data_IF_930214027350
#
_entry.id   IF_930214027350
#
_cell.length_a   1.000
_cell.length_b   1.000
_cell.length_c   1.000
_cell.angle_alpha   90.00
_cell.angle_beta   90.00
_cell.angle_gamma   90.00
#
_symmetry.space_group_name_H-M   'P 1'
#
loop_
_entity.id
_entity.type
_entity.pdbx_description
1 polymer ?
#
# COMPACT_ATOMS: atom_id res chain seq x y z
N UNK A 1 24.84 -16.00 -4.68
CA UNK A 1 25.74 -16.50 -3.55
C UNK A 1 26.41 -15.17 -3.06
N UNK A 2 27.32 -14.75 -3.10
CA UNK A 2 28.45 -13.60 -3.27
C UNK A 2 27.99 -11.83 -2.39
N UNK A 3 26.41 -11.75 -3.03
CA UNK A 3 26.37 -10.58 -2.22
C UNK A 3 25.65 -10.67 -0.79
N UNK A 4 24.66 -12.22 -1.18
CA UNK A 4 24.39 -12.35 0.70
C UNK A 4 25.41 -12.73 1.68
N UNK A 5 26.63 -13.75 0.80
CA UNK A 5 27.46 -13.47 2.06
C UNK A 5 28.29 -12.27 2.64
N UNK A 6 27.95 -11.54 1.52
CA UNK A 6 29.11 -9.90 1.67
C UNK A 6 27.32 -9.35 2.83
N UNK A 7 26.30 -9.22 2.28
CA UNK A 7 25.35 -8.85 3.68
C UNK A 7 25.10 -8.56 4.73
N UNK A 8 25.24 -10.97 4.76
CA UNK A 8 25.48 -11.23 5.96
C UNK A 8 26.38 -10.65 6.83
N UNK A 9 27.92 -10.62 6.40
CA UNK A 9 28.90 -10.22 7.01
C UNK A 9 28.59 -8.94 7.79
N UNK A 10 27.94 -8.01 6.99
CA UNK A 10 27.88 -6.50 8.08
C UNK A 10 26.36 -6.50 8.27
N UNK A 11 25.32 -7.52 8.34
CA UNK A 11 24.34 -7.92 8.87
C UNK A 11 24.19 -9.03 9.79
N UNK A 12 23.85 -8.73 11.32
CA UNK A 12 23.34 -9.87 12.05
C UNK A 12 22.23 -10.39 11.70
N UNK A 13 21.07 -9.84 11.08
CA UNK A 13 20.05 -9.85 10.84
C UNK A 13 19.78 -10.00 9.25
N UNK A 14 18.93 -11.17 8.88
CA UNK A 14 18.69 -10.85 7.36
C UNK A 14 16.76 -11.65 7.04
N UNK A 15 16.71 -10.00 5.95
CA UNK A 15 15.33 -10.52 5.62
C UNK A 15 15.20 -11.23 4.13
N UNK A 16 14.78 -12.07 3.93
CA UNK A 16 14.89 -12.56 2.68
C UNK A 16 13.90 -13.06 2.05
N UNK A 17 13.37 -12.43 1.01
CA UNK A 17 11.63 -12.97 0.43
C UNK A 17 11.76 -13.22 -1.46
N UNK A 18 10.68 -13.78 -1.49
CA UNK A 18 10.77 -14.15 -3.10
C UNK A 18 10.47 -12.64 -3.72
N UNK A 19 11.09 -12.47 -4.43
CA UNK A 19 10.70 -11.10 -5.70
C UNK A 19 9.53 -11.85 -6.27
N UNK A 20 8.40 -10.72 -6.53
CA UNK A 20 7.22 -11.22 -7.01
C UNK A 20 7.63 -9.94 -8.92
N UNK A 21 6.63 -10.67 -9.58
CA UNK A 21 6.73 -9.92 -10.86
C UNK A 21 5.61 -9.32 -11.07
N UNK A 22 5.76 -8.10 -10.55
CA UNK A 22 4.49 -6.78 -10.70
C UNK A 22 4.05 -6.39 -12.34
N UNK A 23 3.18 -6.11 -12.05
CA UNK A 23 2.29 -5.53 -13.75
C UNK A 23 2.71 -3.93 -13.92
N UNK A 24 4.12 -3.64 -13.01
CA UNK A 24 4.81 -2.37 -13.45
C UNK A 24 3.72 -1.55 -12.47
N UNK A 25 2.73 -1.75 -11.64
CA UNK A 25 2.45 -1.41 -10.68
C UNK A 25 1.72 -1.88 -9.32
N UNK A 26 1.46 -1.18 -8.50
CA UNK A 26 0.89 -1.92 -7.11
C UNK A 26 0.19 -1.08 -6.19
N UNK A 27 -1.06 -1.32 -5.62
CA UNK A 27 -2.05 -0.30 -5.31
C UNK A 27 -2.17 -0.19 -3.41
N UNK A 28 -2.35 0.92 -3.38
CA UNK A 28 -2.80 1.46 -1.73
C UNK A 28 -4.28 1.67 -1.51
N UNK A 29 -5.07 0.88 -0.52
CA UNK A 29 -6.41 0.80 -0.79
C UNK A 29 -6.38 1.82 0.44
N UNK A 30 -7.05 2.57 0.46
CA UNK A 30 -6.90 3.66 2.09
C UNK A 30 -8.66 3.29 2.60
N UNK A 31 -8.57 3.02 4.08
CA UNK A 31 -9.96 2.66 4.96
C UNK A 31 -9.63 3.83 6.10
N UNK A 32 -10.85 4.07 6.78
CA UNK A 32 -11.16 4.75 7.90
C UNK A 32 -12.40 4.38 8.38
N UNK A 33 -12.03 3.49 9.63
CA UNK A 33 -12.97 3.04 10.89
C UNK A 33 -13.70 2.03 9.56
N UNK A 34 -12.89 1.09 9.44
CA UNK A 34 -12.97 -0.37 8.59
C UNK A 34 -13.92 0.20 7.03
N UNK A 35 -14.06 1.44 6.59
CA UNK A 35 -14.95 1.88 5.70
C UNK A 35 -13.79 2.04 4.16
N UNK A 36 -14.13 1.73 3.43
CA UNK A 36 -13.07 1.78 2.78
C UNK A 36 -13.41 3.25 1.83
N UNK A 37 -13.03 3.96 1.37
CA UNK A 37 -12.26 5.44 1.02
C UNK A 37 -12.09 5.31 -0.26
N UNK A 38 -11.34 4.58 -1.03
CA UNK A 38 -10.42 4.50 -2.16
C UNK A 38 -8.99 3.91 -2.48
N UNK A 39 -8.82 3.94 -3.45
CA UNK A 39 -7.26 3.63 -3.92
C UNK A 39 -6.52 4.35 -5.02
N UNK A 40 -5.55 4.39 -4.46
CA UNK A 40 -4.66 4.74 -5.79
C UNK A 40 -3.52 3.99 -6.12
N UNK A 41 -2.74 3.66 -7.43
CA UNK A 41 -1.90 3.10 -7.70
C UNK A 41 -0.84 3.93 -7.95
N UNK A 42 0.55 3.41 -7.74
CA UNK A 42 1.78 3.65 -7.36
C UNK A 42 2.23 3.12 -9.18
N UNK A 43 2.70 3.58 -9.83
CA UNK A 43 2.67 3.26 -11.32
C UNK A 43 4.39 3.28 -11.58
N UNK A 44 5.26 2.53 -11.61
CA UNK A 44 6.54 2.69 -12.31
C UNK A 44 6.85 3.57 -13.12
N UNK A 45 7.97 4.35 -13.29
CA UNK A 45 8.48 5.28 -14.50
C UNK A 45 9.70 4.26 -14.83
N UNK A 46 9.48 4.02 -16.17
CA UNK A 46 11.63 3.71 -16.81
C UNK A 46 11.06 2.11 -16.09
N UNK A 47 12.36 1.57 -16.93
CA UNK A 47 12.50 -0.06 -16.28
C UNK A 47 12.99 -0.23 -15.09
N UNK A 48 12.42 0.66 -13.82
CA UNK A 48 12.27 0.80 -12.47
C UNK A 48 11.97 -0.68 -12.32
N UNK A 49 12.61 -1.80 -10.88
CA UNK A 49 12.51 -2.76 -10.98
C UNK A 49 10.84 -2.41 -9.22
N UNK A 50 10.86 -1.79 -9.35
CA UNK A 50 10.02 -1.04 -7.81
C UNK A 50 9.03 0.32 -8.23
N UNK A 51 7.95 0.06 -7.80
CA UNK A 51 7.08 1.35 -8.14
C UNK A 51 7.29 2.55 -6.87
N UNK A 52 8.37 2.89 -6.04
CA UNK A 52 8.84 3.61 -5.32
C UNK A 52 8.46 4.90 -5.42
N UNK A 53 7.54 5.60 -5.21
CA UNK A 53 7.63 7.14 -5.32
C UNK A 53 8.88 7.78 -5.36
N UNK A 54 9.73 7.89 -4.86
CA UNK A 54 11.36 8.12 -4.62
C UNK A 54 11.87 7.45 -5.54
N UNK A 55 11.88 6.06 -6.25
CA UNK A 55 12.55 5.91 -7.39
C UNK A 55 11.46 6.39 -8.55
N UNK A 56 10.79 7.16 -8.57
CA UNK A 56 10.20 8.35 -9.73
C UNK A 56 8.96 7.78 -10.25
N UNK A 57 8.47 6.74 -9.20
CA UNK A 57 6.93 6.67 -9.32
C UNK A 57 6.18 7.61 -9.22
N UNK A 58 4.88 7.36 -9.93
CA UNK A 58 3.49 8.50 -10.03
C UNK A 58 2.38 7.93 -9.22
N UNK A 59 1.34 8.77 -8.57
CA UNK A 59 0.32 8.47 -8.15
C UNK A 59 -0.73 8.09 -9.28
N UNK A 60 -1.49 7.23 -9.68
CA UNK A 60 -2.77 7.20 -10.47
C UNK A 60 -4.02 6.71 -9.63
N UNK A 61 -5.09 7.08 -10.15
CA UNK A 61 -6.42 7.07 -10.02
C UNK A 61 -6.68 5.20 -10.70
N UNK A 62 -7.29 4.45 -9.80
CA UNK A 62 -7.31 2.94 -9.99
C UNK A 62 -8.75 2.91 -9.19
N UNK A 63 -9.42 2.34 -9.81
CA UNK A 63 -10.69 1.18 -9.30
C UNK A 63 -10.40 -0.21 -8.89
N UNK A 64 -10.06 -0.56 -8.17
CA UNK A 64 -10.04 -2.36 -7.95
C UNK A 64 -11.36 -3.45 -8.09
N UNK A 65 -11.19 -4.03 -8.60
CA UNK A 65 -12.34 -5.34 -8.56
C UNK A 65 -12.31 -5.31 -6.80
N UNK A 66 -14.20 -5.55 -6.85
CA UNK A 66 -14.41 -5.82 -5.73
C UNK A 66 -13.92 -6.95 -4.71
N UNK A 67 -13.36 -7.99 -5.61
CA UNK A 67 -12.44 -9.23 -5.03
C UNK A 67 -11.53 -8.99 -4.03
N UNK A 68 -10.67 -7.65 -4.57
CA UNK A 68 -9.31 -6.86 -4.43
C UNK A 68 -9.59 -6.17 -3.08
N UNK A 69 -10.47 -5.13 -3.01
CA UNK A 69 -11.31 -4.57 -1.89
C UNK A 69 -11.72 -5.11 -0.62
N UNK A 70 -12.58 -6.79 -0.76
CA UNK A 70 -12.86 -7.46 0.10
C UNK A 70 -11.66 -7.96 0.70
N UNK A 71 -10.50 -8.27 -0.54
CA UNK A 71 -8.93 -8.81 0.74
C UNK A 71 -8.80 -7.97 1.21
N UNK A 72 -8.61 -6.69 0.85
CA UNK A 72 -7.99 -5.78 1.45
C UNK A 72 -8.23 -5.45 2.77
N UNK A 73 -9.91 -5.15 2.34
CA UNK A 73 -11.07 -4.96 4.00
C UNK A 73 -10.29 -6.17 4.79
N UNK A 74 -10.78 -7.84 4.71
CA UNK A 74 -10.39 -8.75 4.93
C UNK A 74 -8.75 -8.39 5.74
N UNK A 75 -8.54 -8.09 5.50
CA UNK A 75 -6.32 -7.87 5.88
C UNK A 75 -6.22 -6.74 7.10
N UNK A 76 -7.35 -5.34 6.78
CA UNK A 76 -7.03 -4.15 7.66
C UNK A 76 -7.87 -4.71 8.59
N UNK A 77 -9.04 -5.54 8.78
CA UNK A 77 -9.81 -5.73 9.59
C UNK A 77 -9.53 -6.71 10.89
N UNK A 78 -8.51 -7.84 10.57
CA UNK A 78 -6.93 -8.01 11.45
C UNK A 78 -6.36 -7.45 12.67
N UNK A 79 -6.39 -6.08 12.43
CA UNK A 79 -6.16 -4.76 13.16
C UNK A 79 -7.02 -4.01 13.94
N UNK A 80 -7.07 -3.67 14.87
CA UNK A 80 -7.97 -2.35 16.05
C UNK A 80 -7.17 -1.28 14.98
N UNK A 81 -6.86 -0.83 14.26
CA UNK A 81 -6.65 0.76 13.70
C UNK A 81 -7.69 1.65 12.77
N UNK A 82 -8.19 2.81 13.40
CA UNK A 82 -8.75 3.34 12.41
C UNK A 82 -8.94 3.82 11.25
N UNK A 83 -7.17 3.67 11.14
CA UNK A 83 -7.09 4.15 9.34
C UNK A 83 -5.48 3.56 9.20
N UNK A 84 -5.90 2.69 8.36
CA UNK A 84 -5.11 1.94 7.51
C UNK A 84 -5.28 2.12 5.82
N UNK A 85 -3.80 1.69 5.59
CA UNK A 85 -3.54 1.70 3.87
C UNK A 85 -3.27 0.58 3.54
N UNK A 86 -4.13 -0.50 2.69
CA UNK A 86 -3.48 -1.68 2.18
C UNK A 86 -3.05 -1.88 1.26
N UNK A 87 -1.39 -2.59 1.36
CA UNK A 87 -1.06 -2.45 -0.24
C UNK A 87 -1.12 -4.03 -0.91
N UNK A 88 -1.40 -3.84 -2.09
CA UNK A 88 -1.91 -4.97 -2.79
C UNK A 88 -1.19 -4.97 -4.16
N UNK A 89 -0.56 -5.79 -4.98
CA UNK A 89 0.37 -6.34 -6.22
C UNK A 89 -0.75 -7.40 -6.54
N UNK A 90 -1.10 -6.42 -8.07
CA UNK A 90 -1.71 -7.57 -9.18
C UNK A 90 -0.98 -8.84 -9.41
N UNK A 91 -0.91 -9.91 -9.74
CA UNK A 91 -0.09 -10.90 -10.30
C UNK A 91 -0.71 -11.77 -11.31
N UNK A 92 -0.08 -12.65 -12.20
CA UNK A 92 -0.86 -13.84 -12.94
C UNK A 92 -1.93 -14.75 -12.08
N UNK A 93 -1.13 -15.00 -10.95
CA UNK A 93 -1.61 -15.66 -9.66
C UNK A 93 -2.94 -15.46 -9.35
N UNK A 94 -2.85 -13.93 -9.08
CA UNK A 94 -3.63 -13.37 -8.53
C UNK A 94 -3.05 -12.04 -8.13
N UNK A 95 -4.74 -11.16 -6.85
CA UNK A 95 -4.01 -10.38 -6.14
C UNK A 95 -3.86 -10.90 -4.35
N UNK A 96 -2.47 -10.13 -4.53
CA UNK A 96 -1.64 -10.24 -3.06
C UNK A 96 -1.81 -9.19 -2.32
N UNK A 97 -1.92 -9.48 -1.04
CA UNK A 97 -2.08 -8.37 0.24
C UNK A 97 -0.32 -7.94 0.42
N UNK A 98 0.11 -7.47 0.96
CA UNK A 98 1.72 -7.23 1.44
C UNK A 98 1.72 -6.78 2.40
N UNK A 99 1.64 -5.42 2.68
CA UNK A 99 1.66 -4.91 3.94
C UNK A 99 0.34 -4.31 4.39
N UNK A 100 -0.22 -3.97 5.38
CA UNK A 100 -0.78 -3.14 6.11
C UNK A 100 -0.36 -1.96 6.99
N UNK A 101 -0.49 -0.66 6.61
CA UNK A 101 0.01 0.56 6.99
C UNK A 101 -1.01 0.99 8.09
N UNK A 102 -0.75 1.46 9.20
CA UNK A 102 -1.21 2.00 10.29
C UNK A 102 -1.23 3.55 9.80
N UNK A 103 -0.17 3.91 9.43
CA UNK A 103 0.29 5.52 8.72
C UNK A 103 0.49 5.59 7.66
N UNK A 104 0.07 5.86 6.53
CA UNK A 104 0.88 6.08 5.41
C UNK A 104 -0.53 6.67 4.51
N UNK A 105 -0.17 6.48 3.08
CA UNK A 105 -1.04 6.94 2.08
C UNK A 105 -1.77 8.02 1.54
N UNK A 106 -1.75 8.98 2.52
CA UNK A 106 -2.51 10.39 2.75
C UNK A 106 -1.83 11.33 1.26
N UNK A 107 -0.57 11.42 1.30
CA UNK A 107 -0.22 11.83 -0.33
C UNK A 107 -0.80 11.51 -1.52
N UNK A 108 -0.75 9.50 -1.29
CA UNK A 108 -1.15 8.85 -3.05
C UNK A 108 -2.75 9.14 -2.96
N UNK A 109 -3.59 9.19 -1.51
CA UNK A 109 -4.66 9.22 -1.39
C UNK A 109 -5.14 10.98 -2.01
N UNK A 110 -4.26 11.51 -1.55
CA UNK A 110 -4.74 13.35 -2.36
C UNK A 110 -4.04 12.95 -3.68
N UNK A 111 -3.49 12.60 -4.36
CA UNK A 111 -2.50 13.06 -5.70
C UNK A 111 -3.37 11.90 -6.89
N UNK A 112 -3.58 10.78 -5.98
CA UNK A 112 -4.46 9.97 -6.57
C UNK A 112 -5.54 9.89 -7.36
N UNK A 113 -6.14 10.24 -5.99
CA UNK A 113 -7.84 10.29 -5.73
C UNK A 113 -8.50 11.39 -5.90
N UNK A 114 -8.23 12.25 -5.43
CA UNK A 114 -8.46 13.61 -5.27
C UNK A 114 -8.96 13.80 -3.85
N UNK A 115 -9.01 12.59 -2.83
CA UNK A 115 -9.39 12.64 -1.34
C UNK A 115 -8.42 13.12 -0.61
N UNK A 116 -9.38 13.98 0.10
CA UNK A 116 -8.00 14.69 1.23
C UNK A 116 -8.31 13.56 2.51
N UNK A 117 -7.34 12.51 2.39
CA UNK A 117 -7.64 11.73 3.76
C UNK A 117 -7.30 12.03 5.03
N UNK A 118 -5.94 13.40 4.97
CA UNK A 118 -5.82 13.89 6.20
C UNK A 118 -6.81 14.78 6.67
N UNK A 119 -8.04 15.38 6.17
CA UNK A 119 -8.71 15.93 6.50
C UNK A 119 -10.05 14.98 7.17
N UNK A 120 -10.28 14.05 6.51
CA UNK A 120 -10.98 13.23 6.61
C UNK A 120 -10.78 12.07 7.85
N UNK A 121 -9.51 11.92 8.33
CA UNK A 121 -9.07 11.15 9.47
C UNK A 121 -8.92 12.26 10.36
N UNK A 122 -8.69 13.44 10.42
CA UNK A 122 -8.78 14.63 11.63
C UNK A 122 -10.32 14.57 12.16
N UNK A 123 -11.04 14.51 11.18
CA UNK A 123 -12.58 14.81 11.01
C UNK A 123 -13.21 13.31 12.27
N UNK A 124 -12.74 12.64 12.02
CA UNK A 124 -13.15 11.09 12.62
C UNK A 124 -12.89 11.01 14.26
N UNK A 125 -11.23 11.86 14.21
CA UNK A 125 -10.57 11.77 15.53
C UNK A 125 -11.79 13.22 16.12
N UNK A 126 -11.53 13.94 15.36
CA UNK A 126 -12.46 15.44 16.84
C UNK A 126 -13.71 14.88 16.72
N UNK A 127 -14.79 13.73 15.92
CA UNK A 127 -15.91 13.38 16.70
C UNK A 127 -15.48 12.28 17.32
N UNK A 128 -14.76 11.54 17.33
CA UNK A 128 -14.87 9.92 18.03
C UNK A 128 -14.41 10.96 19.54
N UNK A 129 -13.58 12.74 20.02
CA UNK A 129 -13.28 12.71 21.19
C UNK A 129 -14.28 13.75 21.96
N UNK A 130 -15.49 13.85 20.93
CA UNK A 130 -16.57 15.04 21.67
C UNK A 130 -17.54 14.46 22.23
#
# INVERSE_FOLDING_TARGET
EKALTTFKNDNPVMYLQRKIALSGRDMGLMFLNGEYLGAYARVAQNDSWNTTIHSGGKYENVVPSDDVIAMAHKAQSLFAMDFTTVDVAETEAGAICFEVSAFGGFRGGLEGTGIDVAERYADYIVKAVS
#
